data_IF_541455122086
#
_entry.id   IF_541455122086
#
_cell.length_a   1.000
_cell.length_b   1.000
_cell.length_c   1.000
_cell.angle_alpha   90.00
_cell.angle_beta   90.00
_cell.angle_gamma   90.00
#
_symmetry.space_group_name_H-M   'P 1'
#
loop_
_entity.id
_entity.type
_entity.pdbx_description
1 polymer ?
#
# COMPACT_ATOMS: atom_id res chain seq x y z
N UNK A 1 3.33 -11.63 0.44
CA UNK A 1 3.03 -11.06 -0.77
C UNK A 1 2.01 -10.98 -0.82
N UNK A 2 1.26 -9.28 -1.18
CA UNK A 2 0.04 -9.41 -1.23
C UNK A 2 -0.04 -10.04 -2.58
N UNK A 3 -1.40 -10.79 -2.52
CA UNK A 3 -2.07 -11.21 -3.67
C UNK A 3 -3.87 -10.67 -4.44
N UNK A 4 -3.74 -10.14 -5.63
CA UNK A 4 -4.77 -9.53 -5.95
C UNK A 4 -5.69 -10.04 -5.82
N UNK A 5 -7.18 -9.82 -5.38
CA UNK A 5 -8.09 -10.76 -5.28
C UNK A 5 -8.75 -10.84 -6.87
N UNK A 6 -9.51 -11.97 -6.97
CA UNK A 6 -10.14 -11.94 -8.24
C UNK A 6 -11.55 -11.90 -8.31
N UNK A 7 -12.03 -11.91 -9.74
CA UNK A 7 -13.69 -11.57 -10.38
C UNK A 7 -14.70 -12.79 -8.71
N UNK A 8 -14.27 -13.86 -8.78
CA UNK A 8 -14.81 -14.38 -7.87
C UNK A 8 -14.88 -14.00 -6.32
N UNK A 9 -13.83 -13.72 -5.88
CA UNK A 9 -14.06 -12.71 -4.62
C UNK A 9 -14.69 -11.49 -4.79
N UNK A 10 -14.93 -10.72 -5.92
CA UNK A 10 -15.74 -9.67 -5.96
C UNK A 10 -17.33 -10.02 -5.94
N UNK A 11 -17.47 -10.88 -6.97
CA UNK A 11 -18.69 -11.58 -6.71
C UNK A 11 -19.17 -11.80 -5.86
N UNK A 12 -18.95 -12.48 -4.65
CA UNK A 12 -18.69 -12.85 -3.22
C UNK A 12 -19.47 -12.10 -2.46
N UNK A 13 -18.25 -10.68 -2.14
CA UNK A 13 -18.23 -9.65 -1.88
C UNK A 13 -19.32 -9.32 -2.09
N UNK A 14 -19.83 -8.87 -2.95
CA UNK A 14 -21.22 -8.42 -3.59
C UNK A 14 -22.59 -8.86 -3.09
N UNK A 15 -22.32 -10.35 -3.22
CA UNK A 15 -23.31 -11.41 -3.20
C UNK A 15 -24.41 -11.65 -4.62
N UNK A 16 -23.43 -11.60 -5.35
CA UNK A 16 -23.84 -11.36 -7.13
C UNK A 16 -23.60 -12.87 -7.59
N UNK A 17 -24.75 -13.54 -7.80
CA UNK A 17 -24.50 -14.43 -8.78
C UNK A 17 -23.76 -14.40 -10.23
N UNK A 18 -23.83 -13.31 -11.11
CA UNK A 18 -23.04 -12.97 -12.29
C UNK A 18 -22.36 -11.91 -11.92
N UNK A 19 -21.41 -12.10 -13.02
CA UNK A 19 -19.92 -10.59 -13.02
C UNK A 19 -19.55 -10.54 -14.32
N UNK A 20 -19.72 -9.21 -14.92
CA UNK A 20 -18.61 -9.27 -15.71
C UNK A 20 -17.18 -9.39 -15.45
N UNK A 21 -16.56 -10.45 -15.54
CA UNK A 21 -15.31 -10.86 -15.44
C UNK A 21 -14.14 -9.92 -15.81
N UNK A 22 -14.25 -9.42 -17.00
CA UNK A 22 -13.43 -8.37 -18.00
C UNK A 22 -13.45 -7.31 -17.09
N UNK A 23 -14.86 -6.37 -17.00
CA UNK A 23 -14.57 -4.89 -15.86
C UNK A 23 -14.03 -5.26 -14.85
N UNK A 24 -14.27 -6.35 -13.79
CA UNK A 24 -13.87 -6.81 -12.53
C UNK A 24 -12.31 -6.76 -12.80
N UNK A 25 -11.84 -6.95 -13.72
CA UNK A 25 -10.67 -7.50 -13.63
C UNK A 25 -9.76 -5.76 -14.12
N UNK A 26 -10.17 -5.29 -14.44
CA UNK A 26 -9.92 -4.01 -15.07
C UNK A 26 -9.85 -2.92 -13.48
N UNK A 27 -11.39 -3.28 -13.07
CA UNK A 27 -11.59 -2.38 -11.52
C UNK A 27 -10.60 -2.62 -10.67
N UNK A 28 -10.32 -3.79 -10.56
CA UNK A 28 -9.33 -4.65 -9.02
C UNK A 28 -8.12 -3.85 -9.63
N UNK A 29 -7.65 -4.24 -10.77
CA UNK A 29 -6.32 -3.44 -11.43
C UNK A 29 -5.95 -1.89 -11.12
N UNK A 30 -6.95 -1.32 -11.58
CA UNK A 30 -7.28 -0.15 -10.74
C UNK A 30 -7.49 0.66 -9.28
N UNK A 31 -7.67 -0.31 -8.51
CA UNK A 31 -7.90 -0.12 -7.10
C UNK A 31 -6.41 -0.58 -6.69
N UNK A 32 -5.72 -1.97 -6.81
CA UNK A 32 -4.51 -2.31 -6.17
C UNK A 32 -3.37 -0.71 -6.62
N UNK A 33 -3.94 -0.17 -8.19
CA UNK A 33 -2.96 0.92 -8.52
C UNK A 33 -3.78 2.07 -7.67
N UNK A 34 -4.62 2.30 -7.40
CA UNK A 34 -4.91 3.47 -6.15
C UNK A 34 -4.25 3.44 -5.11
N UNK A 35 -4.31 1.51 -4.86
CA UNK A 35 -4.22 1.47 -2.99
C UNK A 35 -2.64 1.83 -3.15
N UNK A 36 -1.72 1.06 -4.02
CA UNK A 36 -0.66 1.38 -3.76
C UNK A 36 0.22 2.74 -3.61
N UNK A 37 -1.11 4.19 -4.01
CA UNK A 37 -0.50 5.59 -4.15
C UNK A 37 0.12 6.13 -2.49
N UNK A 38 -0.56 4.98 -1.73
CA UNK A 38 -1.30 4.65 0.12
C UNK A 38 0.13 4.33 0.23
N UNK A 39 0.56 3.36 0.31
CA UNK A 39 1.35 2.43 0.60
C UNK A 39 1.64 1.35 -0.45
N UNK A 40 3.43 0.89 -0.42
CA UNK A 40 3.93 0.49 -1.52
C UNK A 40 5.29 -0.26 -0.43
N UNK A 41 5.07 -1.93 -0.91
CA UNK A 41 4.69 -2.85 -1.25
C UNK A 41 2.70 -2.97 -0.26
N UNK A 42 1.83 -3.59 -1.01
CA UNK A 42 1.07 -3.66 -0.26
C UNK A 42 0.69 -4.68 0.31
N UNK A 43 0.35 -4.37 1.70
CA UNK A 43 0.62 -5.26 2.71
C UNK A 43 -0.54 -6.61 2.81
N UNK A 44 -0.63 -7.68 3.08
CA UNK A 44 -1.12 -9.06 2.71
C UNK A 44 -2.93 -8.68 2.90
N UNK A 45 -3.35 -7.96 4.29
CA UNK A 45 -4.47 -7.94 4.45
C UNK A 45 -5.17 -6.78 4.55
N UNK A 46 -4.59 -6.34 2.94
CA UNK A 46 -5.47 -4.89 2.17
C UNK A 46 -6.36 -5.54 0.91
N UNK A 47 -6.53 -6.66 1.36
CA UNK A 47 -7.49 -7.39 0.22
C UNK A 47 -9.18 -6.83 0.49
N UNK A 48 -9.20 -6.82 2.08
CA UNK A 48 -10.71 -6.16 2.12
C UNK A 48 -11.02 -4.92 1.18
N UNK A 49 -9.56 -3.35 1.64
CA UNK A 49 -9.69 -2.27 0.93
C UNK A 49 -9.87 -2.43 -0.39
N UNK A 50 -9.07 -3.35 -1.04
CA UNK A 50 -9.15 -3.62 -2.54
C UNK A 50 -10.45 -3.40 -2.85
N UNK A 51 -11.03 -4.47 -2.73
CA UNK A 51 -12.63 -5.28 -2.59
C UNK A 51 -13.80 -4.00 -2.55
N UNK A 52 -13.80 -3.43 -1.36
CA UNK A 52 -14.10 -2.17 -0.66
C UNK A 52 -13.66 -1.12 -2.19
N UNK A 53 -12.74 -0.54 -2.52
CA UNK A 53 -12.70 0.36 -3.63
C UNK A 53 -13.41 -0.17 -5.28
N UNK A 54 -13.08 -1.24 -5.69
CA UNK A 54 -13.34 -2.47 -6.18
C UNK A 54 -15.03 -2.20 -6.72
N UNK A 55 -15.65 -2.57 -5.56
CA UNK A 55 -16.85 -3.00 -5.49
C UNK A 55 -17.61 -1.84 -5.69
N UNK A 56 -17.20 -0.67 -5.02
CA UNK A 56 -18.07 0.52 -5.24
C UNK A 56 -17.57 0.77 -6.60
N UNK A 57 -16.70 1.10 -7.22
CA UNK A 57 -16.96 1.56 -8.38
C UNK A 57 -17.52 0.58 -9.61
N UNK A 58 -18.03 -0.69 -9.13
CA UNK A 58 -18.55 -1.74 -9.88
C UNK A 58 -19.75 -1.21 -9.71
N UNK A 59 -20.31 -0.94 -8.50
CA UNK A 59 -21.90 -1.05 -8.47
C UNK A 59 -22.33 0.95 -8.87
N UNK A 60 -21.46 2.14 -8.83
CA UNK A 60 -21.58 3.01 -8.98
C UNK A 60 -20.61 3.48 -10.35
N UNK A 61 -20.68 3.21 -11.23
CA UNK A 61 -19.21 3.43 -12.30
C UNK A 61 -19.56 5.03 -12.78
N UNK A 62 -20.64 5.57 -12.59
CA UNK A 62 -21.01 7.45 -12.86
C UNK A 62 -20.67 7.65 -11.80
N UNK A 63 -20.59 7.42 -10.72
CA UNK A 63 -21.10 8.11 -9.19
C UNK A 63 -21.99 9.25 -9.56
N UNK A 64 -22.95 8.94 -10.07
CA UNK A 64 -24.17 9.40 -10.05
C UNK A 64 -24.55 9.60 -8.35
N UNK A 65 -24.86 11.07 -7.85
CA UNK A 65 -25.44 10.97 -6.98
C UNK A 65 -27.06 11.89 -7.00
N UNK A 66 -28.05 11.58 -6.19
CA UNK A 66 -29.15 11.94 -6.52
C UNK A 66 -29.08 12.64 -5.38
N UNK A 67 -29.46 14.45 -5.97
CA UNK A 67 -29.81 15.08 -4.50
C UNK A 67 -31.60 15.78 -5.08
N UNK A 68 -32.26 15.60 -3.74
CA UNK A 68 -33.71 15.92 -4.12
C UNK A 68 -33.78 17.97 -3.62
N UNK A 69 -33.88 18.54 -4.67
CA UNK A 69 -33.94 20.01 -4.54
C UNK A 69 -35.26 20.23 -4.47
N UNK A 70 -36.17 20.46 -3.64
CA UNK A 70 -38.29 20.33 -3.56
C UNK A 70 -38.56 19.46 -4.46
N UNK A 71 -39.10 19.58 -5.29
CA UNK A 71 -40.37 18.63 -5.77
C UNK A 71 -39.51 18.09 -7.03
N UNK A 72 -38.10 18.41 -7.47
CA UNK A 72 -37.02 17.94 -8.89
C UNK A 72 -35.97 17.60 -8.19
N UNK A 73 -35.91 16.32 -8.46
CA UNK A 73 -34.90 15.10 -8.67
C UNK A 73 -33.91 15.25 -9.40
N UNK A 74 -32.57 15.42 -9.37
CA UNK A 74 -31.45 15.84 -10.24
C UNK A 74 -30.34 15.10 -10.09
N UNK A 75 -30.29 14.35 -11.67
CA UNK A 75 -29.14 13.64 -11.13
C UNK A 75 -27.92 14.22 -12.18
N UNK A 76 -27.21 14.46 -11.40
CA UNK A 76 -25.56 15.05 -11.82
C UNK A 76 -24.46 13.96 -11.50
N UNK A 77 -23.51 13.77 -12.60
CA UNK A 77 -22.88 12.92 -12.46
C UNK A 77 -21.72 13.59 -11.60
N UNK A 78 -20.86 13.09 -10.52
CA UNK A 78 -20.21 13.81 -9.56
C UNK A 78 -18.45 12.71 -9.67
N UNK A 79 -18.26 12.97 -10.87
CA UNK A 79 -16.28 12.65 -10.08
C UNK A 79 -15.86 11.42 -11.20
N UNK A 80 -14.76 10.66 -10.71
CA UNK A 80 -14.32 9.31 -11.62
C UNK A 80 -14.83 8.07 -11.17
N UNK A 81 -15.96 8.10 -11.76
CA UNK A 81 -16.79 6.49 -11.85
C UNK A 81 -16.01 5.88 -10.66
N UNK A 82 -16.34 6.25 -9.40
CA UNK A 82 -16.45 5.17 -8.37
C UNK A 82 -15.25 4.84 -7.76
N UNK A 83 -13.87 5.06 -8.44
CA UNK A 83 -13.14 4.38 -7.98
C UNK A 83 -12.04 5.62 -7.36
N UNK A 84 -12.35 5.62 -5.83
CA UNK A 84 -11.64 6.81 -5.10
C UNK A 84 -11.53 6.33 -3.51
N UNK A 85 -10.14 6.41 -2.96
CA UNK A 85 -10.26 5.87 -1.22
C UNK A 85 -11.35 6.74 -0.59
N UNK A 86 -11.85 6.37 0.08
CA UNK A 86 -12.25 7.40 1.36
C UNK A 86 -11.28 7.37 2.67
N UNK A 87 -11.71 8.01 3.48
CA UNK A 87 -10.76 8.55 5.09
C UNK A 87 -10.63 7.52 5.41
N UNK A 88 -11.47 6.34 5.50
CA UNK A 88 -11.75 4.67 6.23
C UNK A 88 -10.69 3.87 5.43
N UNK A 89 -10.81 3.96 4.13
CA UNK A 89 -9.54 3.32 3.57
C UNK A 89 -8.32 3.37 4.14
N UNK A 90 -8.09 4.82 3.69
CA UNK A 90 -6.90 5.07 3.97
C UNK A 90 -6.13 5.10 5.00
N UNK A 91 -7.16 5.42 6.20
CA UNK A 91 -6.84 5.02 7.30
C UNK A 91 -6.10 3.34 8.15
N UNK A 92 -7.21 2.77 7.34
CA UNK A 92 -7.35 1.01 6.97
C UNK A 92 -5.91 0.71 6.19
N UNK A 93 -5.13 0.99 5.31
CA UNK A 93 -4.30 0.98 4.61
C UNK A 93 -2.82 1.10 5.64
N UNK A 94 -2.85 2.46 6.06
CA UNK A 94 -2.18 3.11 7.20
C UNK A 94 -1.98 2.25 8.47
N UNK A 95 -2.91 1.67 9.08
CA UNK A 95 -2.74 1.21 9.92
C UNK A 95 -2.46 -0.29 9.69
N UNK A 96 -3.00 -0.87 8.91
CA UNK A 96 -2.10 -2.33 8.50
C UNK A 96 -0.19 -2.42 8.01
N UNK A 97 0.00 -1.43 7.44
CA UNK A 97 1.15 -1.17 7.33
C UNK A 97 1.87 -0.54 8.39
N UNK A 98 1.21 0.29 9.24
CA UNK A 98 2.15 0.62 10.67
C UNK A 98 2.33 -0.07 11.95
N UNK A 99 1.77 -1.36 11.87
CA UNK A 99 1.74 -2.70 12.71
C UNK A 99 2.44 -3.54 12.80
N UNK A 100 3.45 -3.71 11.65
CA UNK A 100 5.19 -4.58 11.71
C UNK A 100 5.89 -3.12 12.26
N UNK A 101 5.67 -3.67 13.34
CA UNK A 101 7.35 -2.69 13.89
C UNK A 101 8.55 -3.34 13.68
N UNK A 102 9.40 -3.33 12.26
CA UNK A 102 10.59 -3.48 11.99
C UNK A 102 10.68 -3.84 10.49
N UNK A 103 10.70 -2.74 10.20
CA UNK A 103 11.40 -2.20 8.70
C UNK A 103 12.52 -1.29 8.98
N UNK A 104 12.96 -2.39 9.42
CA UNK A 104 14.62 -1.42 9.40
C UNK A 104 15.18 -1.83 8.28
N UNK A 105 14.84 -1.09 7.09
CA UNK A 105 15.70 -1.10 5.75
C UNK A 105 17.07 -1.09 6.24
N UNK A 106 17.96 -1.66 6.48
CA UNK A 106 18.75 -1.98 6.18
C UNK A 106 19.59 -0.72 5.12
N UNK A 107 20.06 0.52 5.36
CA UNK A 107 20.71 1.19 4.21
C UNK A 107 21.97 0.84 3.48
N UNK A 108 22.74 -0.45 4.55
CA UNK A 108 24.09 -0.64 3.95
C UNK A 108 24.05 -1.90 2.91
N UNK A 109 24.84 -1.19 1.89
CA UNK A 109 24.46 -1.88 0.67
C UNK A 109 24.79 -3.32 0.70
N UNK A 110 25.06 -4.29 0.29
CA UNK A 110 25.78 -5.62 -0.06
C UNK A 110 27.23 -5.98 -0.19
N UNK A 111 28.02 -4.61 -0.49
CA UNK A 111 29.36 -4.33 -0.62
C UNK A 111 29.89 -3.30 0.31
N UNK A 112 28.98 -3.01 1.11
CA UNK A 112 29.64 -2.31 2.51
C UNK A 112 30.23 -3.30 3.07
N UNK A 113 31.53 -3.23 3.24
CA UNK A 113 32.51 -3.52 4.46
C UNK A 113 32.54 -2.73 5.53
N UNK A 114 32.67 -3.52 6.92
CA UNK A 114 32.50 -2.80 8.05
C UNK A 114 33.66 -2.04 8.55
N UNK A 115 34.44 -2.12 7.78
CA UNK A 115 35.96 -1.78 8.46
C UNK A 115 35.92 -0.04 7.87
N UNK A 116 36.72 0.67 9.05
CA UNK A 116 36.62 2.10 9.14
C UNK A 116 37.57 2.29 8.35
N UNK A 117 36.67 3.34 7.28
CA UNK A 117 37.56 4.22 5.84
C UNK A 117 37.52 5.08 5.97
N UNK A 118 37.29 5.87 7.35
CA UNK A 118 38.40 7.15 7.82
C UNK A 118 38.10 7.69 9.34
N UNK A 119 39.35 8.20 10.16
CA UNK A 119 40.32 7.56 9.63
C UNK A 119 41.23 6.81 10.36
N UNK A 120 41.84 6.34 8.82
CA UNK A 120 42.34 4.83 9.12
C UNK A 120 43.80 5.47 10.10
N UNK A 121 44.20 4.74 10.71
CA UNK A 121 44.95 5.34 11.80
C UNK A 121 46.68 4.24 11.02
N UNK A 122 47.04 5.25 10.91
CA UNK A 122 48.89 4.86 10.06
C UNK A 122 49.47 3.92 11.07
N UNK A 123 49.36 4.32 12.53
CA UNK A 123 50.63 3.10 13.15
C UNK A 123 49.79 1.90 13.52
N UNK A 124 48.56 1.50 13.02
CA UNK A 124 47.99 -0.13 13.26
C UNK A 124 49.28 -1.28 12.83
N UNK A 125 49.83 -1.28 13.56
CA UNK A 125 51.02 -2.73 13.49
C UNK A 125 51.48 -3.27 14.58
N UNK A 126 51.88 -4.30 14.64
CA UNK A 126 52.78 -5.83 15.61
C UNK A 126 53.54 -4.80 16.84
N UNK A 127 52.97 -4.35 17.81
CA UNK A 127 53.65 -3.74 18.62
C UNK A 127 52.66 -2.42 19.90
N UNK A 128 51.81 -2.54 19.48
CA UNK A 128 50.45 -1.48 19.99
C UNK A 128 49.61 -2.08 21.59
N UNK A 129 49.68 -1.23 22.13
CA UNK A 129 49.15 -1.33 23.93
C UNK A 129 47.47 -1.42 24.06
N UNK A 130 47.03 -2.37 24.28
CA UNK A 130 45.25 -2.26 24.11
C UNK A 130 44.73 -1.33 25.13
N UNK A 131 44.01 -0.21 24.48
CA UNK A 131 43.46 0.83 25.19
C UNK A 131 42.25 0.65 25.91
N UNK A 132 41.44 0.05 26.70
CA UNK A 132 39.80 -0.16 27.12
C UNK A 132 39.17 1.16 25.94
N UNK A 133 38.42 1.19 25.59
CA UNK A 133 37.43 2.20 24.64
C UNK A 133 37.87 2.41 23.52
N UNK A 134 38.92 2.02 23.18
CA UNK A 134 39.44 2.71 21.95
C UNK A 134 40.35 1.73 20.96
N UNK A 135 40.82 0.23 21.56
CA UNK A 135 41.11 -0.81 20.92
C UNK A 135 42.89 -0.51 20.79
N UNK A 136 43.21 -1.56 19.82
CA UNK A 136 44.84 -1.50 19.75
C UNK A 136 45.41 0.32 19.08
N UNK A 137 46.01 0.72 20.02
CA UNK A 137 47.17 2.08 19.58
C UNK A 137 48.28 1.71 20.13
#
# INVERSE_FOLDING_TARGET
>A
MFEAPDATELALYLGLGEIEEARVELLIRQAVALCETVVRPLPEQATAVVLSVAGRAYINPTQVSYETIGPMSVQRPTGSGGLYLTKADKAALKSLSGRGGAFTVDPTPETADPSPTWPIDSDVGPGLEYEPGWGWI
#
